data_IF_198131125748
#
_entry.id   IF_198131125748
#
_cell.length_a   1.000
_cell.length_b   1.000
_cell.length_c   1.000
_cell.angle_alpha   90.00
_cell.angle_beta   90.00
_cell.angle_gamma   90.00
#
_symmetry.space_group_name_H-M   'P 1'
#
loop_
_entity.id
_entity.type
_entity.pdbx_description
1 polymer ?
#
# COMPACT_ATOMS: atom_id res chain seq x y z
N UNK A 1 9.24 -24.84 5.31
CA UNK A 1 7.67 -24.77 6.14
C UNK A 1 8.39 -24.53 7.71
N UNK A 2 7.42 -23.59 8.51
CA UNK A 2 7.91 -22.77 9.72
C UNK A 2 7.38 -23.71 10.49
N UNK A 3 8.20 -24.06 12.09
CA UNK A 3 7.48 -24.92 12.73
C UNK A 3 5.96 -24.47 13.08
N UNK A 4 5.08 -25.10 13.79
CA UNK A 4 3.49 -24.86 14.42
C UNK A 4 3.70 -23.64 15.64
N UNK A 5 4.83 -24.18 16.36
CA UNK A 5 5.33 -23.79 17.64
C UNK A 5 5.73 -22.50 17.58
N UNK A 6 6.06 -22.15 16.53
CA UNK A 6 6.80 -21.14 16.43
C UNK A 6 5.84 -19.66 15.55
N UNK A 7 4.74 -20.50 14.89
CA UNK A 7 3.46 -19.49 13.85
C UNK A 7 2.57 -19.06 15.60
N UNK A 8 2.16 -20.12 16.54
CA UNK A 8 1.43 -19.69 17.55
C UNK A 8 2.29 -18.62 18.46
N UNK A 9 3.68 -18.58 18.78
CA UNK A 9 4.39 -17.99 19.11
C UNK A 9 4.46 -16.55 19.16
N UNK A 10 4.79 -16.40 17.55
CA UNK A 10 4.71 -15.34 16.46
C UNK A 10 3.08 -14.83 17.10
N UNK A 11 2.20 -15.34 16.48
CA UNK A 11 0.58 -14.93 16.48
C UNK A 11 0.09 -14.39 18.07
N UNK A 12 0.84 -15.30 19.44
CA UNK A 12 0.60 -14.83 21.08
C UNK A 12 1.02 -13.53 20.94
N UNK A 13 2.02 -13.19 20.91
CA UNK A 13 3.20 -12.01 21.36
C UNK A 13 2.77 -10.45 20.20
N UNK A 14 2.75 -11.21 18.94
CA UNK A 14 2.29 -10.20 17.77
C UNK A 14 0.80 -9.72 18.08
N UNK A 15 0.04 -10.52 18.18
CA UNK A 15 -1.13 -9.88 18.62
C UNK A 15 -1.60 -8.97 19.50
N UNK A 16 -1.15 -8.47 20.96
CA UNK A 16 -1.61 -7.47 21.25
C UNK A 16 -1.18 -6.26 21.30
N UNK A 17 0.47 -6.13 21.04
CA UNK A 17 1.57 -4.75 21.29
C UNK A 17 1.49 -4.56 19.47
N UNK A 18 1.32 -5.21 18.57
CA UNK A 18 1.09 -5.02 17.40
C UNK A 18 0.08 -4.36 16.78
N UNK A 19 -1.07 -4.77 17.35
CA UNK A 19 -2.77 -4.57 17.36
C UNK A 19 -2.80 -3.28 17.79
N UNK A 20 -2.46 -2.79 19.21
CA UNK A 20 -2.41 -1.55 19.89
C UNK A 20 -1.94 -0.70 18.99
N UNK A 21 -0.66 -0.76 18.55
CA UNK A 21 0.96 0.39 17.25
C UNK A 21 -0.26 0.32 16.50
N UNK A 22 -0.76 -0.43 15.54
CA UNK A 22 -1.65 -0.52 14.38
C UNK A 22 -2.93 0.51 14.56
N UNK A 23 -3.65 0.13 15.84
CA UNK A 23 -5.29 1.06 16.56
C UNK A 23 -4.08 2.46 16.79
N UNK A 24 -3.70 2.34 17.13
CA UNK A 24 -2.63 4.16 17.75
C UNK A 24 -2.28 4.80 16.22
N UNK A 25 -1.69 4.08 15.59
CA UNK A 25 -1.44 4.63 14.02
C UNK A 25 -2.32 4.97 13.62
N UNK A 26 -3.62 4.32 13.02
CA UNK A 26 -4.95 4.22 12.22
C UNK A 26 -5.56 5.47 13.03
N UNK A 27 -5.84 5.60 14.53
CA UNK A 27 -6.61 6.53 14.93
C UNK A 27 -5.79 8.23 14.94
N UNK A 28 -4.30 8.29 15.25
CA UNK A 28 -3.22 9.47 14.41
C UNK A 28 -3.55 9.73 13.19
N UNK A 29 -3.36 8.30 12.33
CA UNK A 29 -3.81 9.18 10.74
C UNK A 29 -5.16 9.55 10.42
N UNK A 30 -6.34 8.82 10.97
CA UNK A 30 -7.76 9.73 10.93
C UNK A 30 -8.47 10.87 11.57
N UNK A 31 -7.22 11.27 12.22
CA UNK A 31 -7.51 12.38 12.73
C UNK A 31 -6.77 13.49 12.18
N UNK A 32 -5.51 13.21 11.58
CA UNK A 32 -4.62 14.00 10.31
C UNK A 32 -5.60 13.92 9.54
N UNK A 33 -6.63 13.27 9.11
CA UNK A 33 -7.42 13.67 7.66
C UNK A 33 -8.56 14.00 8.07
N UNK A 34 -9.29 14.62 9.49
CA UNK A 34 -10.46 14.95 9.95
C UNK A 34 -10.07 16.10 10.08
N UNK A 35 -8.48 16.53 10.94
CA UNK A 35 -8.66 18.36 10.68
C UNK A 35 -7.85 18.22 9.44
N UNK A 36 -7.37 17.95 8.75
CA UNK A 36 -7.28 18.08 7.31
C UNK A 36 -8.76 18.62 6.94
N UNK A 37 -9.35 17.60 6.27
CA UNK A 37 -11.04 17.82 5.85
C UNK A 37 -11.07 19.45 6.63
N UNK A 38 -11.32 19.34 7.57
CA UNK A 38 -11.74 20.83 8.52
C UNK A 38 -11.13 22.11 7.80
N UNK A 39 -9.88 22.04 7.57
CA UNK A 39 -9.08 23.22 7.02
C UNK A 39 -9.14 23.03 5.83
N UNK A 40 -9.62 23.03 5.04
CA UNK A 40 -9.91 22.78 3.35
C UNK A 40 -11.17 22.94 3.27
N UNK A 41 -12.32 22.57 4.49
CA UNK A 41 -13.61 23.47 4.52
C UNK A 41 -13.95 24.59 4.65
N UNK A 42 -13.31 24.97 5.71
CA UNK A 42 -13.15 26.42 6.39
C UNK A 42 -12.66 27.72 5.58
N UNK A 43 -11.59 26.68 4.45
CA UNK A 43 -11.14 27.67 4.07
C UNK A 43 -11.81 27.72 2.22
N UNK A 44 -12.20 28.66 2.09
CA UNK A 44 -13.21 29.83 0.79
C UNK A 44 -12.54 28.86 -0.38
N UNK A 45 -13.21 28.59 -1.18
CA UNK A 45 -12.44 29.15 -2.57
C UNK A 45 -11.70 30.06 -3.38
N UNK A 46 -10.33 30.47 -3.74
CA UNK A 46 -9.24 31.57 -4.14
C UNK A 46 -10.23 32.45 -4.44
N UNK A 47 -10.97 31.72 -5.73
CA UNK A 47 -11.68 33.21 -6.56
C UNK A 47 -12.69 34.07 -5.70
N UNK A 48 -13.43 33.31 -5.00
CA UNK A 48 -13.85 34.60 -4.22
C UNK A 48 -13.41 35.42 -3.68
N UNK A 49 -12.29 35.78 -3.39
CA UNK A 49 -11.36 36.41 -2.91
C UNK A 49 -11.05 37.24 -4.09
N UNK A 50 -10.77 36.99 -5.46
CA UNK A 50 -10.04 37.34 -6.06
C UNK A 50 -11.41 38.40 -6.96
N UNK A 51 -12.47 38.02 -7.28
CA UNK A 51 -13.66 38.58 -7.31
C UNK A 51 -14.16 39.91 -6.33
N UNK A 52 -13.76 39.80 -4.96
CA UNK A 52 -13.89 40.89 -4.42
C UNK A 52 -13.03 41.91 -4.68
N UNK A 53 -11.89 41.55 -4.92
CA UNK A 53 -10.56 42.54 -5.11
C UNK A 53 -10.76 43.08 -6.71
N UNK A 54 -11.08 42.77 -7.38
CA UNK A 54 -11.36 43.02 -8.51
C UNK A 54 -10.07 42.43 -9.40
N UNK A 55 -8.50 41.56 -8.95
CA UNK A 55 -8.15 41.18 -9.31
C UNK A 55 -7.81 40.02 -10.27
N UNK A 56 -7.27 39.60 -11.37
CA UNK A 56 -7.59 38.45 -12.60
C UNK A 56 -7.20 37.32 -11.80
N UNK A 57 -8.08 36.12 -11.60
CA UNK A 57 -7.72 35.06 -10.96
C UNK A 57 -6.21 34.19 -11.70
N UNK A 58 -5.05 34.98 -11.16
CA UNK A 58 -3.91 34.32 -11.48
C UNK A 58 -3.37 34.20 -9.94
N UNK A 59 -1.85 33.03 -10.02
CA UNK A 59 -1.22 32.74 -8.78
C UNK A 59 -0.25 33.94 -8.56
N UNK A 60 0.11 34.57 -9.52
CA UNK A 60 1.42 35.68 -9.29
C UNK A 60 0.72 36.62 -8.57
N UNK A 61 -0.60 36.78 -8.91
CA UNK A 61 -1.28 38.29 -8.17
C UNK A 61 -1.55 37.94 -6.60
N UNK A 62 -1.81 36.94 -5.79
CA UNK A 62 -1.66 36.18 -4.75
C UNK A 62 -1.79 36.98 -3.89
N UNK A 63 -0.33 37.46 -3.82
CA UNK A 63 0.13 38.41 -2.86
C UNK A 63 -0.41 39.45 -2.58
N UNK A 64 -0.80 40.48 -3.91
CA UNK A 64 -1.86 41.33 -3.77
C UNK A 64 -3.14 41.39 -2.99
N UNK A 65 -3.71 40.46 -3.44
CA UNK A 65 -5.17 40.18 -3.00
C UNK A 65 -4.70 39.51 -1.29
N UNK A 66 -3.85 39.18 -1.13
CA UNK A 66 -3.75 38.98 0.39
C UNK A 66 -3.38 40.32 0.85
N UNK A 67 -2.56 41.53 0.32
CA UNK A 67 -2.48 42.72 1.01
C UNK A 67 -3.56 43.53 0.98
N UNK A 68 -4.19 43.36 0.04
CA UNK A 68 -5.90 44.53 -0.08
C UNK A 68 -6.47 44.02 1.04
N UNK A 69 -6.37 42.17 1.43
CA UNK A 69 -7.64 41.60 2.31
C UNK A 69 -6.89 41.71 3.28
N UNK A 70 -5.93 41.98 3.88
CA UNK A 70 -5.14 42.22 5.46
C UNK A 70 -6.22 43.10 6.10
N UNK A 71 -7.02 43.93 5.80
CA UNK A 71 -7.74 44.90 6.37
C UNK A 71 -9.32 44.17 7.08
N UNK A 72 -9.87 43.32 6.13
CA UNK A 72 -11.11 42.92 6.46
C UNK A 72 -10.77 40.86 6.60
N UNK A 73 -9.99 40.38 6.22
CA UNK A 73 -9.93 38.62 6.44
C UNK A 73 -9.10 38.34 7.57
N UNK A 74 -9.28 38.90 8.48
CA UNK A 74 -8.63 39.04 9.90
C UNK A 74 -8.83 36.91 10.38
N UNK A 75 -7.49 36.40 10.54
CA UNK A 75 -7.59 34.99 10.56
C UNK A 75 -8.12 34.51 12.25
N UNK A 76 -9.34 33.53 12.30
CA UNK A 76 -9.29 33.63 13.57
C UNK A 76 -8.75 32.98 14.64
N UNK A 77 -8.91 32.89 15.47
CA UNK A 77 -7.99 32.48 16.85
C UNK A 77 -8.35 30.49 16.96
N UNK A 78 -9.07 30.35 16.08
CA UNK A 78 -9.58 28.97 16.00
C UNK A 78 -8.62 28.48 15.11
N UNK A 79 -8.30 28.90 13.70
CA UNK A 79 -7.76 28.88 12.66
C UNK A 79 -5.86 28.63 12.96
N UNK A 80 -5.48 29.66 13.49
CA UNK A 80 -4.36 29.33 14.57
C UNK A 80 -4.26 28.16 15.36
N UNK A 81 -5.33 28.14 16.21
CA UNK A 81 -5.03 26.58 16.90
C UNK A 81 -4.93 25.75 15.52
N UNK A 82 -5.70 25.40 15.25
CA UNK A 82 -5.96 24.31 14.18
C UNK A 82 -5.07 24.24 13.36
N UNK A 83 -4.05 24.95 12.60
CA UNK A 83 -2.77 25.36 12.00
C UNK A 83 -1.81 24.07 12.95
N UNK A 84 -1.68 25.01 14.25
CA UNK A 84 -0.66 24.47 15.02
C UNK A 84 -0.68 22.90 15.65
N UNK A 85 -1.80 22.61 16.04
CA UNK A 85 -2.31 21.43 16.26
C UNK A 85 -2.11 20.32 14.74
N UNK A 86 -2.00 20.68 13.71
CA UNK A 86 -1.95 20.24 12.32
C UNK A 86 -0.25 19.94 12.16
N UNK A 87 0.17 21.01 12.53
CA UNK A 87 1.98 20.90 12.22
C UNK A 87 2.29 19.67 13.80
N UNK A 88 1.90 19.43 14.59
CA UNK A 88 2.13 19.05 15.15
C UNK A 88 1.88 17.48 15.32
N UNK A 89 0.42 17.03 14.72
CA UNK A 89 0.32 15.97 14.03
C UNK A 89 0.98 15.28 12.90
N UNK A 90 1.30 16.70 11.96
CA UNK A 90 2.22 16.48 10.71
C UNK A 90 3.82 15.82 11.01
N UNK A 91 4.30 16.61 12.14
CA UNK A 91 5.22 16.12 12.94
C UNK A 91 5.90 14.70 13.42
N UNK A 92 4.12 13.97 13.81
CA UNK A 92 4.35 12.91 14.81
C UNK A 92 4.11 11.95 13.16
N UNK A 93 3.15 12.33 12.37
CA UNK A 93 3.27 10.91 11.10
C UNK A 93 4.23 11.00 10.51
N UNK A 94 5.36 12.46 10.57
CA UNK A 94 6.72 12.10 9.53
C UNK A 94 7.46 11.10 10.20
N UNK A 95 7.62 11.22 12.10
CA UNK A 95 8.53 10.57 12.63
C UNK A 95 7.83 9.15 12.75
N UNK A 96 6.72 8.70 12.67
CA UNK A 96 6.11 7.13 12.36
C UNK A 96 6.82 7.05 11.19
N UNK A 97 6.75 7.77 10.31
CA UNK A 97 7.42 7.31 8.66
C UNK A 97 8.73 7.15 8.78
N UNK A 98 9.47 8.22 9.23
CA UNK A 98 11.05 7.97 8.93
C UNK A 98 11.40 6.46 10.14
N UNK A 99 10.93 6.12 11.13
CA UNK A 99 10.63 4.98 11.66
C UNK A 99 10.42 3.76 10.88
N UNK A 100 9.28 3.79 10.34
CA UNK A 100 9.04 2.98 9.52
C UNK A 100 9.87 2.21 8.53
N UNK A 101 10.36 3.17 7.63
CA UNK A 101 11.57 3.13 6.49
C UNK A 101 12.55 2.48 7.25
N UNK A 102 12.98 2.83 8.61
CA UNK A 102 14.44 2.38 8.79
C UNK A 102 14.02 1.41 9.52
N UNK A 103 13.14 1.16 10.22
CA UNK A 103 12.94 -0.99 10.55
C UNK A 103 12.20 -1.81 9.16
N UNK A 104 11.40 -1.27 8.16
CA UNK A 104 10.61 -1.90 7.12
C UNK A 104 11.65 -1.95 6.00
N UNK A 105 12.54 -1.32 5.55
CA UNK A 105 13.43 -1.48 4.34
C UNK A 105 13.85 -2.49 3.93
N UNK A 106 13.79 -3.90 4.75
CA UNK A 106 14.44 -5.24 4.35
C UNK A 106 13.17 -6.16 4.15
N UNK A 107 11.80 -5.74 4.06
CA UNK A 107 10.98 -7.17 4.31
C UNK A 107 9.42 -7.32 3.18
N UNK A 108 8.77 -6.15 3.12
CA UNK A 108 8.11 -6.32 1.60
C UNK A 108 7.87 -4.77 0.53
N UNK A 109 7.16 -5.06 -0.34
CA UNK A 109 7.46 -3.85 -1.30
C UNK A 109 6.01 -3.60 -1.16
N UNK A 110 4.80 -4.09 -0.89
CA UNK A 110 3.59 -4.00 -1.02
C UNK A 110 3.21 -3.20 0.19
N UNK A 111 4.09 -2.77 1.43
CA UNK A 111 3.90 -2.61 2.61
C UNK A 111 4.57 -1.30 2.23
N UNK A 112 5.34 -1.17 1.23
CA UNK A 112 5.91 -0.09 1.36
C UNK A 112 4.92 1.17 0.11
N UNK A 113 4.16 0.68 -0.45
CA UNK A 113 3.79 2.05 -1.13
C UNK A 113 2.14 2.60 -0.33
N UNK A 114 1.51 2.06 0.48
CA UNK A 114 0.80 2.59 1.83
C UNK A 114 1.72 3.60 2.59
N UNK A 115 2.85 3.57 3.07
CA UNK A 115 3.83 4.39 3.39
C UNK A 115 4.59 5.33 2.60
N UNK A 116 4.27 5.10 1.09
CA UNK A 116 4.91 5.91 -0.02
C UNK A 116 3.74 7.31 -0.45
N UNK A 117 2.29 6.87 -0.25
CA UNK A 117 1.00 7.15 -0.29
C UNK A 117 1.10 8.65 0.78
N UNK A 118 1.02 8.14 1.87
CA UNK A 118 1.30 8.85 3.69
C UNK A 118 1.93 9.79 3.46
N UNK A 119 3.04 9.41 3.13
CA UNK A 119 4.25 10.61 2.63
C UNK A 119 3.93 11.49 2.10
N UNK A 120 3.61 10.91 1.05
CA UNK A 120 3.29 11.55 0.07
C UNK A 120 2.15 13.30 0.06
N UNK A 121 1.18 12.58 0.87
CA UNK A 121 -0.37 13.33 1.32
C UNK A 121 0.21 13.96 2.49
N UNK A 122 0.69 13.66 3.33
CA UNK A 122 2.06 14.49 4.93
C UNK A 122 2.61 16.17 3.84
N UNK A 123 3.21 15.32 2.45
CA UNK A 123 3.48 16.58 2.08
C UNK A 123 3.07 17.70 1.28
N UNK A 124 2.12 17.16 0.62
CA UNK A 124 1.34 17.64 -0.06
C UNK A 124 0.29 18.47 0.81
N UNK A 125 -0.08 17.91 2.01
CA UNK A 125 -0.10 18.54 3.17
C UNK A 125 -0.01 19.90 4.05
N UNK A 126 1.74 19.79 3.92
CA UNK A 126 2.70 20.53 4.58
C UNK A 126 2.48 22.02 4.04
N UNK A 127 2.47 21.98 2.11
CA UNK A 127 2.64 22.63 1.64
C UNK A 127 1.14 23.54 1.65
N UNK A 128 0.34 22.86 1.83
CA UNK A 128 -1.04 23.99 1.78
C UNK A 128 -0.84 24.34 3.37
N UNK A 129 -0.77 23.56 3.94
CA UNK A 129 -0.91 24.58 5.63
C UNK A 129 0.13 25.77 5.87
N UNK A 130 1.14 25.49 4.85
CA UNK A 130 2.25 26.63 4.90
C UNK A 130 2.02 27.86 5.04
N UNK A 131 2.47 28.92 5.38
CA UNK A 131 1.71 30.52 5.31
C UNK A 131 2.82 30.96 4.93
N UNK A 132 2.90 31.91 3.75
CA UNK A 132 3.63 33.00 3.12
C UNK A 132 3.57 34.21 4.56
N UNK A 133 4.47 34.71 4.27
CA UNK A 133 4.33 35.87 5.52
C UNK A 133 3.73 37.06 5.05
N UNK A 134 2.74 37.12 3.73
CA UNK A 134 1.50 38.26 3.55
C UNK A 134 0.61 37.33 3.71
N UNK A 135 0.32 35.93 4.18
CA UNK A 135 -0.71 35.39 4.17
C UNK A 135 -0.87 35.39 5.86
N UNK A 136 0.20 35.34 6.35
CA UNK A 136 0.21 34.97 8.18
C UNK A 136 -1.44 35.79 8.79
N UNK A 137 -2.21 36.64 8.43
CA UNK A 137 -3.28 37.51 9.02
C UNK A 137 -4.52 37.26 8.28
N UNK A 138 -4.46 36.42 7.14
CA UNK A 138 -5.72 36.47 6.32
C UNK A 138 -5.79 34.46 6.33
N UNK A 139 -7.03 34.38 6.34
CA UNK A 139 -7.59 32.83 5.90
C UNK A 139 -7.73 32.51 4.46
N UNK A 140 -7.40 33.19 4.04
CA UNK A 140 -7.18 32.51 2.31
C UNK A 140 -6.01 31.82 2.30
N UNK A 141 -5.62 31.23 0.77
CA UNK A 141 -4.83 30.37 0.07
C UNK A 141 -4.75 30.65 -1.44
N UNK A 142 -3.41 30.89 -1.85
CA UNK A 142 -3.56 31.44 -3.00
C UNK A 142 -4.28 29.75 -4.06
N UNK A 143 -4.20 29.99 -5.45
CA UNK A 143 -4.56 29.09 -6.29
C UNK A 143 -4.51 27.56 -6.29
N UNK A 144 -3.03 27.39 -5.95
CA UNK A 144 -1.76 26.60 -6.64
C UNK A 144 -1.84 25.92 -5.31
N UNK A 145 -1.85 26.48 -4.01
CA UNK A 145 -1.89 25.72 -2.75
C UNK A 145 -3.48 25.48 -2.81
N UNK A 146 -4.49 25.80 -3.24
CA UNK A 146 -5.82 25.59 -3.04
C UNK A 146 -5.45 23.98 -3.54
N UNK A 147 -5.05 23.81 -5.02
CA UNK A 147 -5.39 22.79 -5.73
C UNK A 147 -4.56 21.67 -5.14
N UNK A 148 -3.20 21.85 -4.49
CA UNK A 148 -2.30 21.21 -4.02
C UNK A 148 -2.88 20.08 -2.81
N UNK A 149 -3.72 21.32 -2.24
CA UNK A 149 -4.46 20.58 -1.04
C UNK A 149 -5.55 19.87 -1.07
N UNK A 150 -6.35 19.92 -2.21
CA UNK A 150 -7.73 19.01 -2.50
C UNK A 150 -7.09 17.75 -3.29
N UNK A 151 -5.59 17.91 -3.51
CA UNK A 151 -5.22 16.60 -4.47
C UNK A 151 -4.87 15.70 -3.45
N UNK A 152 -3.87 16.77 -2.30
CA UNK A 152 -3.18 15.96 -0.87
C UNK A 152 -4.48 15.48 -0.25
N UNK A 153 -5.21 15.98 -0.12
CA UNK A 153 -6.84 15.41 0.77
C UNK A 153 -6.90 13.99 -0.02
N UNK A 154 -7.51 13.91 -1.31
CA UNK A 154 -7.65 13.11 -2.17
C UNK A 154 -6.86 11.82 -1.90
N UNK A 155 -5.30 11.93 -1.98
CA UNK A 155 -4.05 10.65 -1.72
C UNK A 155 -4.37 10.74 -0.29
N UNK A 156 -4.85 11.34 0.70
CA UNK A 156 -5.12 10.96 2.36
C UNK A 156 -6.06 10.00 2.21
N UNK A 157 -6.87 10.40 1.65
CA UNK A 157 -8.50 9.22 1.69
C UNK A 157 -7.86 7.76 0.76
N UNK A 158 -7.52 8.12 0.25
CA UNK A 158 -6.79 6.47 -0.71
C UNK A 158 -5.62 5.83 0.41
N UNK A 159 -4.81 6.22 0.78
CA UNK A 159 -4.21 5.91 1.98
C UNK A 159 -4.83 5.44 3.34
N UNK A 160 -5.69 5.77 4.11
CA UNK A 160 -7.04 5.71 4.52
C UNK A 160 -7.40 4.57 4.42
N UNK A 161 -7.74 4.32 2.75
CA UNK A 161 -8.64 2.74 2.66
C UNK A 161 -7.60 1.80 2.50
N UNK A 162 -6.56 1.43 2.03
CA UNK A 162 -5.32 1.21 2.27
C UNK A 162 -5.09 0.99 3.87
N UNK A 163 -5.25 1.37 4.50
CA UNK A 163 -5.42 1.15 6.19
C UNK A 163 -6.57 0.23 6.68
N UNK A 164 -7.39 0.70 6.27
CA UNK A 164 -8.89 0.09 6.57
C UNK A 164 -8.57 -1.60 5.93
N UNK A 165 -8.24 -1.96 5.30
CA UNK A 165 -7.73 -3.05 4.69
C UNK A 165 -7.16 -4.11 5.41
N UNK A 166 -6.11 -3.42 6.45
CA UNK A 166 -5.34 -4.35 7.59
C UNK A 166 -5.99 -4.65 8.79
N UNK A 167 -7.31 -3.80 8.89
CA UNK A 167 -8.39 -4.54 9.82
C UNK A 167 -8.37 -5.66 9.87
N UNK A 168 -7.86 -6.91 10.87
CA UNK A 168 -8.76 -8.12 10.49
C UNK A 168 -10.05 -8.62 10.88
N UNK A 169 -10.75 -7.81 11.32
CA UNK A 169 -11.83 -8.48 10.91
C UNK A 169 -12.95 -7.31 9.78
N UNK A 170 -12.52 -6.76 8.98
CA UNK A 170 -12.67 -6.13 7.62
C UNK A 170 -12.13 -6.96 6.82
N UNK A 171 -10.75 -7.25 6.94
CA UNK A 171 -10.00 -8.37 6.57
C UNK A 171 -10.81 -9.70 6.71
N UNK A 172 -11.54 -10.23 7.29
CA UNK A 172 -12.57 -11.22 7.75
C UNK A 172 -13.65 -11.20 6.32
N UNK A 173 -14.04 -10.04 6.62
CA UNK A 173 -15.20 -9.91 5.69
C UNK A 173 -15.12 -10.15 4.19
N UNK A 174 -14.02 -9.07 3.77
CA UNK A 174 -13.11 -9.02 2.94
C UNK A 174 -12.88 -10.27 2.34
N UNK A 175 -12.32 -11.45 2.99
CA UNK A 175 -12.17 -12.57 2.74
C UNK A 175 -13.11 -13.23 2.20
N UNK A 176 -14.03 -13.13 2.62
CA UNK A 176 -15.54 -13.62 1.81
C UNK A 176 -15.72 -13.27 0.89
N UNK A 177 -15.42 -12.02 0.63
CA UNK A 177 -15.15 -11.07 -1.20
C UNK A 177 -14.26 -12.08 -1.88
N UNK A 178 -13.31 -12.40 -0.67
CA UNK A 178 -11.57 -12.94 -1.34
C UNK A 178 -12.28 -13.57 -2.59
N UNK A 179 -12.76 -14.62 -3.24
CA UNK A 179 -13.23 -15.09 -4.37
C UNK A 179 -13.39 -14.18 -6.04
N UNK A 180 -14.55 -13.36 -5.61
CA UNK A 180 -14.90 -12.02 -6.32
C UNK A 180 -13.98 -11.13 -6.34
N UNK A 181 -13.08 -10.56 -5.25
CA UNK A 181 -11.93 -10.22 -5.48
C UNK A 181 -10.95 -10.67 -6.26
N UNK A 182 -10.51 -11.79 -6.06
CA UNK A 182 -9.66 -12.73 -6.60
C UNK A 182 -9.57 -12.61 -8.14
N UNK A 183 -11.00 -12.93 -8.70
CA UNK A 183 -10.98 -12.51 -10.04
C UNK A 183 -11.08 -10.86 -10.55
N UNK A 184 -11.52 -10.11 -9.55
CA UNK A 184 -11.22 -8.31 -10.03
C UNK A 184 -9.84 -8.34 -9.22
N UNK A 185 -9.31 -9.29 -8.86
CA UNK A 185 -7.85 -8.73 -8.59
C UNK A 185 -7.01 -8.86 -9.78
N UNK A 186 -7.27 -10.26 -10.54
CA UNK A 186 -6.46 -11.14 -11.63
C UNK A 186 -6.55 -9.59 -12.94
N UNK A 187 -7.86 -9.07 -12.60
CA UNK A 187 -8.06 -8.18 -13.65
C UNK A 187 -7.38 -6.46 -13.24
N UNK A 188 -7.46 -5.99 -11.47
CA UNK A 188 -6.73 -5.04 -11.19
C UNK A 188 -5.32 -5.54 -11.25
N UNK A 189 -4.53 -6.43 -11.12
CA UNK A 189 -2.89 -6.57 -11.04
C UNK A 189 -2.58 -6.25 -12.42
N UNK A 190 -3.54 -6.93 -13.56
CA UNK A 190 -3.21 -6.61 -14.79
C UNK A 190 -2.56 -4.80 -15.04
N UNK A 191 -3.71 -4.15 -14.68
CA UNK A 191 -3.92 -2.98 -14.92
C UNK A 191 -3.01 -2.19 -13.23
N UNK A 192 -2.87 -2.57 -12.82
CA UNK A 192 -1.75 -2.26 -11.33
C UNK A 192 -0.39 -2.77 -11.86
N UNK A 193 -0.02 -4.00 -12.44
CA UNK A 193 1.29 -4.11 -13.03
C UNK A 193 1.64 -3.37 -14.21
N UNK A 194 0.77 -3.02 -15.14
CA UNK A 194 0.67 -1.81 -16.03
C UNK A 194 0.97 0.01 -15.18
N UNK A 195 0.64 0.29 -14.30
CA UNK A 195 0.66 1.24 -13.32
C UNK A 195 1.69 1.00 -12.76
N UNK A 196 2.57 0.11 -12.31
CA UNK A 196 3.77 -0.47 -11.49
C UNK A 196 4.83 0.14 -12.08
N UNK A 197 4.67 -0.81 -13.36
CA UNK A 197 5.95 -0.72 -14.70
C UNK A 197 5.78 0.83 -14.87
N UNK A 198 4.87 1.60 -15.11
CA UNK A 198 4.55 3.48 -15.34
C UNK A 198 5.33 4.17 -14.14
N UNK A 199 5.46 3.55 -12.87
CA UNK A 199 5.81 3.91 -11.63
C UNK A 199 7.18 3.63 -11.55
N UNK A 200 7.71 2.60 -12.40
CA UNK A 200 9.14 2.11 -12.21
C UNK A 200 9.90 2.99 -13.33
N UNK A 201 8.96 3.55 -14.54
CA UNK A 201 9.73 4.01 -15.38
C UNK A 201 9.85 6.03 -15.10
N UNK A 202 8.62 6.26 -13.96
CA UNK A 202 8.25 7.24 -13.53
C UNK A 202 9.33 7.49 -12.39
N UNK A 203 9.99 6.29 -11.70
CA UNK A 203 11.16 5.97 -10.66
C UNK A 203 12.64 6.50 -11.26
N UNK A 204 12.79 6.09 -12.32
CA UNK A 204 13.48 5.98 -13.24
C UNK A 204 13.85 7.67 -14.03
N UNK A 205 12.67 8.11 -13.96
CA UNK A 205 13.01 9.77 -14.89
C UNK A 205 12.90 10.77 -13.50
N UNK A 206 12.30 10.28 -12.00
CA UNK A 206 12.69 11.28 -10.84
C UNK A 206 14.19 11.11 -10.56
N UNK A 207 14.78 9.59 -10.16
CA UNK A 207 16.21 9.43 -10.30
C UNK A 207 17.36 10.22 -11.13
N UNK A 208 16.46 10.14 -12.51
CA UNK A 208 17.28 10.73 -13.21
C UNK A 208 17.38 12.38 -13.05
N UNK A 209 16.06 12.66 -13.00
CA UNK A 209 16.17 14.53 -12.73
C UNK A 209 16.28 14.63 -11.46
N UNK A 210 16.40 14.04 -10.56
CA UNK A 210 17.16 14.23 -9.30
C UNK A 210 18.59 14.36 -9.24
N UNK A 211 19.15 13.18 -10.41
CA UNK A 211 20.90 13.11 -10.22
C UNK A 211 21.10 14.06 -11.22
N UNK A 212 19.93 14.59 -12.03
CA UNK A 212 20.45 16.16 -13.06
C UNK A 212 20.59 17.45 -11.91
N UNK A 213 19.49 17.24 -11.56
CA UNK A 213 19.29 18.68 -10.12
C UNK A 213 20.18 18.51 -8.96
N UNK A 214 21.14 17.76 -9.01
CA UNK A 214 21.67 17.42 -7.70
C UNK A 214 23.28 17.66 -8.05
N UNK A 215 23.97 17.37 -9.14
CA UNK A 215 24.74 17.82 -9.91
C UNK A 215 25.69 18.94 -9.22
N UNK A 216 24.55 20.10 -9.67
CA UNK A 216 24.58 21.37 -9.50
C UNK A 216 25.14 21.97 -8.32
N UNK A 217 24.51 21.13 -7.04
CA UNK A 217 24.54 21.80 -5.68
C UNK A 217 25.40 21.10 -4.58
N UNK A 218 25.78 20.15 -4.88
CA UNK A 218 26.56 19.17 -3.47
C UNK A 218 28.03 18.62 -4.61
N UNK A 219 28.77 19.03 -3.99
CA UNK A 219 30.23 18.92 -3.57
C UNK A 219 30.54 17.81 -2.55
N UNK A 220 30.27 16.56 -2.89
CA UNK A 220 30.92 15.51 -1.93
C UNK A 220 31.19 14.02 -2.50
N UNK A 221 32.27 13.85 -2.35
CA UNK A 221 32.59 12.20 -3.23
C UNK A 221 32.18 11.09 -2.73
N UNK A 222 30.89 10.76 -2.77
CA UNK A 222 30.69 9.41 -2.78
C UNK A 222 31.05 8.49 -3.79
N UNK A 223 31.81 8.10 -3.70
CA UNK A 223 32.76 7.21 -4.69
C UNK A 223 32.39 6.07 -5.07
N UNK A 224 30.68 6.20 -5.35
CA UNK A 224 29.71 4.85 -5.53
C UNK A 224 30.31 4.42 -6.28
N UNK A 225 31.05 2.92 -6.88
CA UNK A 225 31.22 2.48 -8.04
C UNK A 225 30.15 2.21 -9.06
N UNK A 226 30.81 3.16 -10.49
CA UNK A 226 30.30 3.37 -11.30
C UNK A 226 29.97 2.24 -12.23
N UNK A 227 31.03 0.63 -12.19
CA UNK A 227 30.73 -0.49 -12.60
C UNK A 227 29.37 -1.17 -12.51
N UNK A 228 28.85 -0.57 -11.23
CA UNK A 228 27.83 -1.26 -11.06
C UNK A 228 26.31 -0.73 -11.81
N UNK A 229 26.39 0.46 -12.04
CA UNK A 229 25.02 0.87 -12.51
C UNK A 229 25.46 0.58 -14.08
N UNK A 230 25.77 0.45 -14.68
CA UNK A 230 26.54 -0.22 -16.37
C UNK A 230 26.35 -1.32 -16.65
N UNK A 231 26.38 -2.28 -15.35
CA UNK A 231 26.21 -3.67 -14.86
C UNK A 231 24.37 -3.91 -15.08
N UNK A 232 23.60 -3.04 -14.13
CA UNK A 232 22.37 -3.30 -13.85
C UNK A 232 21.51 -2.36 -15.16
N UNK A 233 22.08 -1.47 -15.75
CA UNK A 233 21.59 -1.36 -16.96
C UNK A 233 21.81 -2.54 -18.40
N UNK A 234 22.57 -3.09 -18.65
CA UNK A 234 22.79 -3.94 -19.41
C UNK A 234 22.08 -5.23 -19.15
N UNK A 235 21.82 -5.26 -17.65
CA UNK A 235 20.88 -6.42 -17.42
C UNK A 235 19.57 -6.08 -17.37
N UNK A 236 19.41 -4.83 -17.50
CA UNK A 236 17.64 -4.17 -17.94
C UNK A 236 17.68 -4.03 -18.85
N UNK A 237 18.06 -3.82 -20.40
CA UNK A 237 17.96 -4.04 -21.08
C UNK A 237 17.97 -4.91 -21.95
N UNK A 238 18.97 -6.07 -21.02
CA UNK A 238 18.15 -7.26 -21.70
C UNK A 238 17.08 -7.85 -21.41
N UNK A 239 16.60 -7.66 -19.82
CA UNK A 239 15.62 -8.01 -19.17
C UNK A 239 14.51 -7.37 -20.09
N UNK A 240 14.24 -5.80 -20.78
CA UNK A 240 13.17 -5.44 -21.60
C UNK A 240 13.19 -6.36 -22.80
N UNK A 241 13.98 -6.07 -23.39
CA UNK A 241 14.17 -7.51 -24.44
C UNK A 241 13.42 -8.74 -24.72
N UNK A 242 13.53 -8.85 -23.16
CA UNK A 242 13.28 -10.34 -23.50
C UNK A 242 12.06 -10.43 -23.04
N UNK A 243 10.66 -9.12 -22.19
CA UNK A 243 9.68 -9.26 -21.54
C UNK A 243 8.88 -8.33 -23.10
N UNK A 244 9.93 -7.79 -24.48
CA UNK A 244 9.31 -7.20 -25.47
C UNK A 244 9.13 -8.54 -26.30
N UNK A 245 10.38 -9.49 -26.71
CA UNK A 245 9.89 -11.03 -26.92
C UNK A 245 8.90 -11.95 -26.57
N UNK A 246 8.78 -11.87 -25.33
CA UNK A 246 7.23 -12.59 -25.01
C UNK A 246 6.42 -11.79 -25.29
N UNK A 247 6.07 -10.94 -25.10
CA UNK A 247 4.56 -9.90 -25.81
C UNK A 247 4.22 -9.80 -26.79
N UNK A 248 4.99 -9.37 -27.60
CA UNK A 248 5.29 -9.71 -29.19
C UNK A 248 5.26 -11.23 -29.45
N UNK A 249 5.47 -12.50 -28.62
CA UNK A 249 5.03 -13.78 -29.12
C UNK A 249 3.45 -14.16 -28.95
N UNK A 250 2.60 -13.31 -28.01
CA UNK A 250 1.51 -13.79 -27.85
C UNK A 250 0.39 -12.97 -28.79
N UNK A 251 1.25 -11.62 -29.82
CA UNK A 251 0.36 -11.07 -30.71
C UNK A 251 0.13 -11.74 -31.43
N UNK A 252 1.27 -12.56 -32.19
CA UNK A 252 1.14 -13.36 -33.32
C UNK A 252 0.58 -14.76 -33.35
N UNK A 253 0.49 -15.26 -32.24
CA UNK A 253 -0.43 -16.76 -32.29
C UNK A 253 -2.05 -16.17 -32.02
N UNK A 254 -2.73 -14.71 -31.96
CA UNK A 254 -4.12 -14.53 -32.03
C UNK A 254 -4.76 -14.07 -33.21
N UNK A 255 -3.90 -14.44 -34.37
CA UNK A 255 -4.85 -14.54 -35.68
C UNK A 255 -4.86 -15.45 -36.28
N UNK A 256 -5.04 -16.68 -35.82
CA UNK A 256 -5.17 -17.76 -36.41
C UNK A 256 -5.84 -19.14 -35.48
N UNK A 257 -7.26 -18.57 -34.71
CA UNK A 257 -7.99 -19.78 -33.87
C UNK A 257 -9.46 -19.34 -34.10
N UNK A 258 -10.15 -18.97 -35.11
CA UNK A 258 -11.97 -19.43 -35.35
C UNK A 258 -11.76 -20.43 -35.37
N UNK A 259 -11.76 -22.35 -34.82
CA UNK A 259 -12.11 -23.23 -35.01
C UNK A 259 -11.51 -24.04 -33.91
N UNK A 260 -11.14 -23.40 -32.74
CA UNK A 260 -10.34 -24.58 -31.59
C UNK A 260 -12.01 -24.90 -30.72
N UNK A 261 -12.37 -23.73 -30.35
CA UNK A 261 -12.69 -23.95 -28.79
C UNK A 261 -13.65 -25.25 -28.88
N UNK A 262 -13.72 -26.07 -29.74
CA UNK A 262 -14.67 -27.38 -29.82
C UNK A 262 -13.80 -28.68 -29.53
N UNK A 263 -12.40 -28.03 -29.59
CA UNK A 263 -11.38 -29.23 -29.01
C UNK A 263 -10.41 -29.41 -27.72
N UNK A 264 -11.27 -28.17 -27.50
CA UNK A 264 -10.05 -27.89 -25.80
C UNK A 264 -11.42 -28.29 -24.54
N UNK A 265 -12.64 -28.16 -25.07
CA UNK A 265 -13.83 -28.52 -23.89
C UNK A 265 -14.04 -30.51 -24.23
N UNK A 266 -13.66 -30.76 -25.31
CA UNK A 266 -13.34 -32.47 -25.17
C UNK A 266 -12.58 -32.74 -24.60
N UNK A 267 -10.96 -32.26 -24.34
CA UNK A 267 -9.91 -32.67 -23.84
C UNK A 267 -10.27 -32.35 -21.95
N UNK A 268 -10.86 -31.58 -22.10
CA UNK A 268 -11.43 -31.12 -20.23
C UNK A 268 -12.15 -31.95 -19.92
N UNK A 269 -13.30 -32.70 -20.75
CA UNK A 269 -14.11 -33.75 -20.52
C UNK A 269 -13.75 -34.83 -20.41
N UNK A 270 -12.38 -35.70 -21.53
CA UNK A 270 -11.63 -35.87 -21.28
C UNK A 270 -10.57 -35.99 -19.82
N UNK A 271 -10.19 -35.36 -19.45
CA UNK A 271 -9.38 -35.33 -17.87
C UNK A 271 -10.14 -35.46 -16.61
N UNK A 272 -11.68 -34.83 -16.99
CA UNK A 272 -12.27 -34.96 -15.88
C UNK A 272 -12.76 -36.85 -15.69
N UNK A 273 -13.23 -37.32 -16.84
CA UNK A 273 -13.26 -38.61 -16.84
C UNK A 273 -12.40 -39.76 -16.37
N UNK A 274 -11.08 -39.31 -16.53
CA UNK A 274 -9.88 -40.15 -16.29
C UNK A 274 -9.95 -39.66 -14.42
N UNK A 275 -10.06 -38.40 -14.26
CA UNK A 275 -9.57 -38.35 -12.56
C UNK A 275 -11.17 -38.96 -12.04
N UNK A 276 -12.26 -39.03 -12.49
CA UNK A 276 -13.07 -39.52 -11.91
C UNK A 276 -13.40 -41.35 -11.30
N UNK A 277 -12.90 -41.41 -12.51
CA UNK A 277 -12.33 -43.21 -12.94
C UNK A 277 -11.17 -43.79 -12.00
N UNK A 278 -10.31 -42.46 -11.77
CA UNK A 278 -9.12 -43.13 -10.73
C UNK A 278 -9.75 -42.94 -9.62
N UNK A 279 -10.68 -41.92 -8.92
CA UNK A 279 -11.45 -41.59 -7.76
C UNK A 279 -11.59 -43.02 -7.61
N UNK A 280 -12.94 -43.56 -8.18
CA UNK A 280 -13.80 -45.03 -7.90
C UNK A 280 -12.70 -46.30 -7.70
N UNK A 281 -11.51 -46.14 -8.53
CA UNK A 281 -10.70 -47.27 -8.32
C UNK A 281 -9.84 -47.13 -6.36
N UNK A 282 -9.73 -46.27 -6.56
CA UNK A 282 -9.18 -45.73 -5.20
C UNK A 282 -10.09 -45.75 -3.76
N UNK A 283 -11.96 -45.72 -3.99
CA UNK A 283 -12.33 -46.48 -3.47
C UNK A 283 -12.93 -47.22 -3.21
N UNK A 284 -12.60 -48.34 -3.91
CA UNK A 284 -12.49 -49.39 -4.08
C UNK A 284 -11.48 -50.01 -3.44
N UNK A 285 -10.13 -49.73 -3.54
CA UNK A 285 -9.13 -50.28 -2.71
C UNK A 285 -9.34 -50.13 -1.54
N UNK A 286 -9.53 -48.67 -1.03
CA UNK A 286 -10.16 -48.36 0.51
C UNK A 286 -11.37 -49.36 1.40
N UNK A 287 -11.94 -49.46 0.27
CA UNK A 287 -12.83 -50.59 0.69
C UNK A 287 -12.57 -52.13 0.84
N UNK A 288 -11.89 -52.94 0.50
CA UNK A 288 -10.55 -54.04 0.18
C UNK A 288 -9.72 -54.09 1.33
N UNK A 289 -9.16 -52.94 1.49
CA UNK A 289 -7.55 -52.92 3.09
C UNK A 289 -9.37 -52.91 4.23
N UNK A 290 -10.31 -52.35 4.41
CA UNK A 290 -10.87 -52.54 5.64
C UNK A 290 -11.91 -54.16 5.76
N UNK A 291 -11.40 -54.79 4.73
CA UNK A 291 -12.03 -56.48 5.14
C UNK A 291 -10.84 -57.40 5.86
N UNK A 292 -9.58 -56.79 5.84
CA UNK A 292 -8.93 -57.49 6.44
C UNK A 292 -7.83 -57.30 7.71
N UNK A 293 -8.85 -57.38 8.51
CA UNK A 293 -9.05 -56.84 10.25
C UNK A 293 -8.30 -58.48 10.94
N UNK A 294 -7.42 -58.81 11.47
CA UNK A 294 -7.08 -60.08 12.50
C UNK A 294 -7.56 -59.94 13.63
N UNK A 295 -8.15 -60.85 14.18
CA UNK A 295 -8.60 -61.86 15.35
C UNK A 295 -7.92 -61.25 16.17
N UNK A 296 -8.73 -60.18 16.88
CA UNK A 296 -7.92 -59.74 18.52
C UNK A 296 -7.32 -61.13 19.43
N UNK A 297 -6.26 -61.35 19.43
CA UNK A 297 -5.64 -62.09 20.38
C UNK A 297 -5.08 -61.79 21.63
N UNK A 298 -5.50 -61.83 22.45
CA UNK A 298 -4.92 -62.25 24.26
C UNK A 298 -4.61 -60.95 24.59
N UNK A 299 -5.40 -60.80 26.03
CA UNK A 299 -5.22 -59.51 26.95
C UNK A 299 -3.47 -60.44 27.46
N UNK A 300 -2.55 -59.19 27.95
CA UNK A 300 -1.53 -59.59 28.82
C UNK A 300 -2.23 -59.00 30.20
N UNK A 301 -1.98 -59.08 31.18
CA UNK A 301 -1.73 -58.56 32.52
C UNK A 301 -0.24 -58.26 32.37
N UNK A 302 0.06 -57.15 32.88
CA UNK A 302 1.36 -56.38 33.78
C UNK A 302 0.95 -56.31 35.03
N UNK A 303 1.44 -57.13 36.16
CA UNK A 303 1.89 -56.40 37.32
C UNK A 303 2.45 -55.21 37.41
N UNK A 304 1.78 -54.50 38.72
CA UNK A 304 2.15 -53.03 39.33
C UNK A 304 3.92 -53.26 39.85
N UNK A 305 4.24 -51.99 39.90
CA UNK A 305 4.86 -51.12 40.37
C UNK A 305 4.41 -50.22 41.64
N UNK A 306 5.02 -50.06 42.67
CA UNK A 306 4.60 -49.37 43.95
C UNK A 306 5.30 -47.55 43.83
N UNK A 307 4.85 -47.02 44.43
CA UNK A 307 5.34 -45.53 44.66
C UNK A 307 6.19 -45.56 45.88
N UNK A 308 7.73 -45.13 45.85
CA UNK A 308 8.38 -44.62 46.52
C UNK A 308 8.61 -43.33 46.23
N UNK A 309 9.17 -42.45 46.94
CA UNK A 309 8.72 -41.76 48.31
C UNK A 309 9.66 -40.57 48.61
N UNK A 310 9.14 -39.79 49.71
CA UNK A 310 9.38 -38.96 50.07
C UNK A 310 11.34 -38.28 50.41
N UNK A 311 11.35 -37.21 49.77
CA UNK A 311 12.59 -36.75 50.29
C UNK A 311 12.43 -35.11 50.14
N UNK A 312 12.31 -34.47 51.44
CA UNK A 312 12.72 -33.24 51.98
C UNK A 312 12.81 -32.19 51.10
#
# INVERSE_FOLDING_TARGET
MAHPLSKSLVYQKFLGLSLILFIVAFLLYATFLAIFTTIVLRTRHPQEYYSLTGFNFDSDLCKNVSLALNSSGLKETSDRILQITMYVILGLLLAKNIWAIVSYMRIAWSKTFTFFLEIVAVVLNFYFIFDYDYQNNVTMRCPIQWQIGAFGLFIGYIALFYYIQYIPIIGLAVGEIEPLMTEAKNHRLDMLYELAADFEILKFQFLSCFNRCCTCCFIAPLHYKQNDFTKQWKWWKKFKKQLLESCAREADEDEVEDESEDKEMDKNEQLLHEVRHGLHQLTQTKNRSVSAQPKPGKQFTHKGTKPVGNRK
#
